data_IF_005586639354
#
_entry.id   IF_005586639354
#
_cell.length_a   1.000
_cell.length_b   1.000
_cell.length_c   1.000
_cell.angle_alpha   90.00
_cell.angle_beta   90.00
_cell.angle_gamma   90.00
#
_symmetry.space_group_name_H-M   'P 1'
#
loop_
_entity.id
_entity.type
_entity.pdbx_description
1 polymer ?
#
# COMPACT_ATOMS: atom_id res chain seq x y z
N UNK A 1 -23.06 -47.98 15.71
CA UNK A 1 -21.74 -47.72 14.40
C UNK A 1 -22.37 -46.61 13.17
N UNK A 2 -23.53 -46.92 12.72
CA UNK A 2 -24.18 -45.97 11.65
C UNK A 2 -24.32 -44.64 11.82
N UNK A 3 -24.65 -44.05 13.40
CA UNK A 3 -25.30 -42.54 13.66
C UNK A 3 -23.65 -41.83 14.09
N UNK A 4 -22.50 -42.42 14.12
CA UNK A 4 -21.36 -41.84 14.57
C UNK A 4 -20.76 -41.61 13.16
N UNK A 5 -20.75 -42.82 12.23
CA UNK A 5 -19.91 -42.21 10.90
C UNK A 5 -20.84 -40.96 10.45
N UNK A 6 -22.26 -41.36 10.19
CA UNK A 6 -22.46 -39.89 9.71
C UNK A 6 -22.33 -38.49 10.68
N UNK A 7 -22.21 -38.30 11.58
CA UNK A 7 -21.22 -37.17 12.10
C UNK A 7 -20.38 -36.87 11.62
N UNK A 8 -19.20 -37.53 11.58
CA UNK A 8 -18.19 -37.42 11.62
C UNK A 8 -18.26 -37.39 9.99
N UNK A 9 -18.96 -38.03 8.57
CA UNK A 9 -18.96 -37.53 7.66
C UNK A 9 -19.35 -35.65 7.95
N UNK A 10 -20.21 -35.40 7.96
CA UNK A 10 -21.05 -34.29 7.87
C UNK A 10 -20.18 -33.10 9.15
N UNK A 11 -19.19 -33.41 9.51
CA UNK A 11 -18.18 -32.49 10.14
C UNK A 11 -16.77 -32.21 9.15
N UNK A 12 -16.41 -33.37 8.58
CA UNK A 12 -15.57 -33.44 7.39
C UNK A 12 -16.15 -32.51 6.14
N UNK A 13 -17.46 -32.32 5.86
CA UNK A 13 -17.82 -31.78 4.74
C UNK A 13 -17.79 -30.25 4.81
N UNK A 14 -18.26 -29.58 6.46
CA UNK A 14 -18.83 -28.62 7.00
C UNK A 14 -17.05 -27.70 6.73
N UNK A 15 -15.70 -28.27 6.64
CA UNK A 15 -14.69 -27.26 6.84
C UNK A 15 -14.33 -26.71 4.99
N UNK A 16 -15.33 -27.88 4.31
CA UNK A 16 -14.37 -27.18 2.60
C UNK A 16 -15.61 -26.04 2.35
N UNK A 17 -15.84 -25.45 3.11
CA UNK A 17 -16.64 -24.18 2.29
C UNK A 17 -16.15 -23.13 3.01
N UNK A 18 -14.94 -23.35 4.26
CA UNK A 18 -14.17 -21.93 4.27
C UNK A 18 -13.60 -21.89 2.84
N UNK A 19 -14.31 -21.26 1.25
CA UNK A 19 -13.92 -19.93 0.77
C UNK A 19 -13.34 -18.86 1.30
N UNK A 20 -12.30 -18.58 0.52
CA UNK A 20 -11.25 -17.75 1.33
C UNK A 20 -11.93 -16.11 0.23
N UNK A 21 -12.68 -15.55 1.09
CA UNK A 21 -12.99 -14.22 0.83
C UNK A 21 -12.43 -13.95 -0.02
N UNK A 22 -12.47 -13.76 -1.47
CA UNK A 22 -11.43 -12.60 -2.03
C UNK A 22 -11.93 -11.11 -1.83
N UNK A 23 -11.04 -10.47 -1.49
CA UNK A 23 -11.27 -9.07 -1.09
C UNK A 23 -11.05 -8.19 -2.17
N UNK A 24 -12.53 -7.63 -2.75
CA UNK A 24 -12.00 -7.18 -4.09
C UNK A 24 -11.09 -5.77 -3.64
N UNK A 25 -10.42 -5.03 -3.83
CA UNK A 25 -9.43 -3.86 -3.16
C UNK A 25 -9.11 -3.13 -4.34
N UNK A 26 -9.00 -1.49 -4.20
CA UNK A 26 -8.76 -0.64 -5.17
C UNK A 26 -7.65 -0.10 -4.03
N UNK A 27 -6.62 0.37 -5.07
CA UNK A 27 -5.12 0.83 -4.44
C UNK A 27 -5.00 2.45 -5.18
N UNK A 28 -4.61 3.40 -4.55
CA UNK A 28 -4.74 4.30 -5.44
C UNK A 28 -3.61 5.12 -4.85
N UNK A 29 -2.42 5.57 -5.30
CA UNK A 29 -1.32 6.41 -4.27
C UNK A 29 -1.04 8.19 -4.92
N UNK A 30 -0.49 9.11 -4.43
CA UNK A 30 -0.71 10.42 -5.07
C UNK A 30 1.06 10.77 -4.44
N UNK A 31 1.80 11.16 -5.66
CA UNK A 31 2.64 11.24 -5.48
C UNK A 31 3.21 12.96 -5.12
N UNK A 32 2.09 13.38 -4.89
CA UNK A 32 2.64 15.18 -4.60
C UNK A 32 1.96 15.58 -5.57
N UNK A 33 1.96 17.19 -5.41
CA UNK A 33 1.13 17.75 -6.70
C UNK A 33 2.39 19.10 -7.14
N UNK A 34 3.63 18.60 -7.68
CA UNK A 34 4.70 19.25 -8.20
C UNK A 34 4.34 19.88 -9.57
N UNK A 35 5.58 20.18 -10.12
CA UNK A 35 5.30 20.47 -11.84
C UNK A 35 5.53 19.44 -12.44
N UNK A 36 4.53 19.45 -12.70
CA UNK A 36 4.06 17.89 -14.12
C UNK A 36 5.35 18.30 -15.30
N UNK A 37 5.06 19.51 -15.94
CA UNK A 37 5.45 20.05 -17.05
C UNK A 37 7.56 19.49 -17.11
N UNK A 38 7.77 20.07 -15.40
CA UNK A 38 8.91 20.05 -15.49
C UNK A 38 9.78 18.61 -15.17
N UNK A 39 9.02 17.70 -14.56
CA UNK A 39 9.42 16.28 -14.40
C UNK A 39 9.09 16.04 -15.67
N UNK A 40 8.28 15.96 -16.84
CA UNK A 40 8.36 15.51 -17.98
C UNK A 40 9.64 15.48 -18.87
N UNK A 41 10.06 17.08 -18.72
CA UNK A 41 11.22 17.41 -19.36
C UNK A 41 12.56 16.86 -18.45
N UNK A 42 12.75 15.91 -17.78
CA UNK A 42 13.99 15.39 -17.41
C UNK A 42 13.41 13.69 -17.21
N UNK A 43 13.57 13.05 -18.68
CA UNK A 43 13.29 11.62 -18.28
C UNK A 43 13.92 11.11 -17.48
N UNK A 44 15.17 11.23 -16.60
CA UNK A 44 15.68 10.35 -15.73
C UNK A 44 15.17 10.32 -14.61
N UNK A 45 14.93 11.74 -14.00
CA UNK A 45 13.91 11.95 -12.94
C UNK A 45 12.43 11.84 -13.07
N UNK A 46 11.67 11.20 -13.97
CA UNK A 46 10.87 11.42 -14.58
C UNK A 46 10.56 9.58 -14.02
N UNK A 47 11.41 8.58 -14.69
CA UNK A 47 11.66 7.45 -14.52
C UNK A 47 11.81 6.85 -12.91
N UNK A 48 12.68 7.46 -12.04
CA UNK A 48 12.71 7.19 -10.91
C UNK A 48 11.34 7.56 -10.04
N UNK A 49 10.76 8.98 -10.59
CA UNK A 49 9.66 9.13 -9.81
C UNK A 49 8.65 7.66 -9.94
N UNK A 50 8.39 7.27 -11.21
CA UNK A 50 7.37 6.17 -12.09
C UNK A 50 7.63 4.93 -11.09
N UNK A 51 8.58 4.45 -11.12
CA UNK A 51 9.56 3.54 -10.52
C UNK A 51 9.16 3.76 -8.81
N UNK A 52 9.08 4.85 -8.70
CA UNK A 52 8.86 4.56 -6.89
C UNK A 52 7.25 4.47 -6.92
N UNK A 53 6.50 5.40 -7.77
CA UNK A 53 5.29 5.13 -7.08
C UNK A 53 4.27 3.47 -7.64
N UNK A 54 5.16 2.92 -8.59
CA UNK A 54 5.34 1.60 -8.91
C UNK A 54 5.41 0.84 -7.16
N UNK A 55 6.85 1.19 -6.67
CA UNK A 55 7.25 0.20 -6.08
C UNK A 55 5.98 0.99 -4.68
N UNK A 56 5.65 1.69 -4.45
CA UNK A 56 4.85 2.41 -3.51
C UNK A 56 3.40 1.37 -3.49
N UNK A 57 2.78 1.06 -4.69
CA UNK A 57 1.13 0.59 -5.33
C UNK A 57 1.88 -0.85 -5.08
N UNK A 58 3.05 -1.73 -5.50
CA UNK A 58 3.18 -3.33 -5.03
C UNK A 58 3.20 -2.93 -3.80
N UNK A 59 3.72 -2.78 -2.42
CA UNK A 59 3.66 -2.53 -0.95
C UNK A 59 2.51 -2.98 -0.86
N UNK A 60 1.70 -1.77 -0.70
CA UNK A 60 0.28 -1.99 -0.60
C UNK A 60 -0.42 -2.93 -1.36
N UNK A 61 0.08 -3.57 -2.33
CA UNK A 61 -0.86 -4.00 -3.08
C UNK A 61 -0.29 -5.81 -1.99
N UNK A 62 0.72 -5.87 -2.16
CA UNK A 62 1.24 -7.23 -1.47
C UNK A 62 0.66 -7.42 -0.09
N UNK A 63 0.24 -6.18 0.84
CA UNK A 63 -0.17 -6.23 1.81
C UNK A 63 -1.89 -6.77 1.49
N UNK A 64 -2.46 -5.86 0.82
CA UNK A 64 -4.02 -6.43 0.34
C UNK A 64 -4.55 -7.66 0.05
N UNK A 65 -3.31 -8.28 -0.98
CA UNK A 65 -3.67 -9.55 -1.27
C UNK A 65 -3.33 -10.48 -0.26
N UNK A 66 -2.51 -10.37 0.61
CA UNK A 66 -2.14 -11.20 2.04
C UNK A 66 -3.38 -11.08 2.34
N UNK A 67 -4.62 -10.84 2.75
CA UNK A 67 -5.15 -10.32 3.58
C UNK A 67 -5.37 -9.71 4.64
N UNK A 68 -4.15 -8.47 4.32
CA UNK A 68 -4.17 -7.25 5.01
C UNK A 68 -4.96 -6.18 5.38
N UNK A 69 -5.29 -5.26 6.30
CA UNK A 69 -6.30 -4.54 6.12
C UNK A 69 -5.72 -2.96 5.57
N UNK A 70 -6.53 -2.13 5.04
CA UNK A 70 -6.32 -1.07 4.75
C UNK A 70 -5.60 -0.33 5.39
N UNK A 71 -5.69 0.33 6.82
CA UNK A 71 -4.75 0.75 6.98
C UNK A 71 -3.13 0.81 7.23
N UNK A 72 -3.10 -0.93 7.40
CA UNK A 72 -1.79 -1.56 7.20
C UNK A 72 -0.73 -1.13 6.05
N UNK A 73 -1.61 -0.91 5.50
CA UNK A 73 -1.28 -0.78 3.52
C UNK A 73 -0.78 0.70 3.58
N UNK A 74 -2.01 1.77 3.78
CA UNK A 74 -1.34 2.77 4.00
C UNK A 74 -0.62 3.11 5.12
N UNK A 75 -0.46 3.07 5.81
CA UNK A 75 0.74 3.06 6.89
C UNK A 75 2.28 2.31 5.71
N UNK A 76 2.07 1.44 5.53
CA UNK A 76 3.28 0.80 4.65
C UNK A 76 3.95 1.66 3.28
N UNK A 77 2.76 2.05 2.55
CA UNK A 77 2.79 3.05 2.00
C UNK A 77 3.71 4.65 1.94
N UNK A 78 3.59 4.74 3.33
CA UNK A 78 3.76 6.57 3.51
C UNK A 78 5.10 6.14 4.00
N UNK A 79 5.10 5.28 4.79
CA UNK A 79 6.88 5.11 5.38
C UNK A 79 7.67 5.01 4.05
N UNK A 80 6.92 4.31 3.14
CA UNK A 80 7.91 4.29 1.74
C UNK A 80 8.34 5.56 1.49
N UNK A 81 7.22 6.46 1.37
CA UNK A 81 7.73 7.97 0.79
C UNK A 81 8.32 9.05 1.92
N UNK A 82 7.69 8.65 2.85
CA UNK A 82 8.94 9.21 3.89
C UNK A 82 10.36 9.21 4.16
N UNK A 83 10.86 7.10 3.76
CA UNK A 83 11.98 7.39 3.09
C UNK A 83 12.50 7.85 1.85
N UNK A 84 12.02 8.18 0.91
CA UNK A 84 12.09 8.09 -0.19
C UNK A 84 12.87 9.63 -0.48
N UNK A 85 13.73 10.32 -0.79
CA UNK A 85 14.13 11.55 -0.74
C UNK A 85 13.29 12.08 -2.26
N UNK A 86 12.91 11.81 -2.90
CA UNK A 86 11.79 12.06 -3.58
C UNK A 86 10.73 12.95 -3.76
N UNK A 87 9.95 12.11 -2.74
CA UNK A 87 9.00 13.00 -2.53
C UNK A 87 9.40 13.83 -1.44
N UNK A 88 8.12 14.86 -1.14
CA UNK A 88 7.95 16.11 -0.08
C UNK A 88 7.28 15.68 0.95
N UNK A 89 8.03 14.63 1.25
CA UNK A 89 7.64 13.75 2.91
C UNK A 89 8.76 13.38 3.36
N UNK A 90 9.06 13.62 4.90
CA UNK A 90 9.92 12.70 6.15
C UNK A 90 11.69 13.44 5.25
N UNK A 91 12.08 12.39 4.26
CA UNK A 91 13.53 12.80 4.01
C UNK A 91 13.15 13.75 2.90
N UNK A 92 12.88 13.54 2.20
CA UNK A 92 12.68 14.66 1.28
C UNK A 92 11.83 15.90 1.16
N UNK A 93 11.50 16.28 2.66
CA UNK A 93 10.45 17.35 3.13
C UNK A 93 11.38 18.87 2.76
N UNK A 94 10.57 19.60 2.41
CA UNK A 94 11.05 20.97 1.94
C UNK A 94 11.26 22.20 2.86
N UNK A 95 11.79 22.33 3.55
CA UNK A 95 12.22 23.57 4.45
C UNK A 95 11.20 24.67 4.48
N UNK A 96 10.52 25.09 5.76
CA UNK A 96 9.91 26.63 5.69
C UNK A 96 11.13 27.93 5.10
N UNK A 97 10.39 28.98 5.04
CA UNK A 97 11.30 29.97 4.89
C UNK A 97 12.38 30.15 5.57
N UNK A 98 12.06 29.79 7.06
CA UNK A 98 12.72 30.12 8.86
C UNK A 98 13.12 28.94 8.53
N UNK A 99 13.56 27.96 7.50
CA UNK A 99 15.15 26.65 7.36
C UNK A 99 14.39 25.97 8.27
N UNK A 100 13.10 25.61 9.08
CA UNK A 100 13.25 24.44 9.61
C UNK A 100 12.11 23.56 8.86
N UNK A 101 11.76 22.32 9.14
CA UNK A 101 10.90 21.24 8.85
C UNK A 101 9.85 21.38 9.21
N UNK A 102 8.33 21.15 8.92
CA UNK A 102 7.50 21.01 9.38
C UNK A 102 6.27 19.56 8.52
N UNK A 103 5.82 18.77 9.18
CA UNK A 103 5.26 17.85 8.65
C UNK A 103 4.07 17.45 9.34
N UNK A 104 3.10 17.04 8.55
CA UNK A 104 1.82 16.51 8.97
C UNK A 104 1.79 14.90 8.59
N UNK A 105 1.04 14.46 9.25
CA UNK A 105 0.31 12.95 9.51
C UNK A 105 -0.73 12.70 9.73
N UNK A 106 -1.63 11.82 9.08
CA UNK A 106 -2.99 11.66 9.33
C UNK A 106 -3.18 10.36 8.47
N UNK A 107 -3.99 9.75 8.99
CA UNK A 107 -4.50 8.07 9.06
C UNK A 107 -5.79 8.10 8.78
#
# INVERSE_FOLDING_TARGET
>A
MLRNTFFIILLLTGSFLAQAQVREYVIVVHGGAGDVAKLESDPVRSAQYYAALDSALMIGDCILAAGGEGPQAVMAVINYFENNPLFNAGKGATCTAEGTFELDASI
#
